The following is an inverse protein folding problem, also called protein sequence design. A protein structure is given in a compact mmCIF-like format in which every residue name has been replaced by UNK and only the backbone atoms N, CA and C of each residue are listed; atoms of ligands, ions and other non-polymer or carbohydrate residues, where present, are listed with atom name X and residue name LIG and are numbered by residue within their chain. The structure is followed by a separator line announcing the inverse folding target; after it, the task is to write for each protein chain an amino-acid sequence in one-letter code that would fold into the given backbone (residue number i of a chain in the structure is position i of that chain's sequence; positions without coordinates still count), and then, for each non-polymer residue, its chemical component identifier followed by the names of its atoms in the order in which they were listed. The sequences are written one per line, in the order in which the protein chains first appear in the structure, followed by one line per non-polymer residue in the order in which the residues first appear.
data_IF_981967063360
#
_entry.id   IF_981967063360
#
_cell.length_a   1.000
_cell.length_b   1.000
_cell.length_c   1.000
_cell.angle_alpha   90.00
_cell.angle_beta   90.00
_cell.angle_gamma   90.00
#
_symmetry.space_group_name_H-M   'P 1'
#
loop_
_entity.id
_entity.type
_entity.pdbx_description
1 polymer ?
#
# COMPACT_ATOMS: atom_id res chain seq x y z
N UNK A 1 -25.03 13.73 26.85
CA UNK A 1 -24.16 13.47 25.83
C UNK A 1 -24.75 12.53 25.31
N UNK A 2 -25.20 13.15 23.80
CA UNK A 2 -25.36 11.89 22.54
C UNK A 2 -24.27 10.99 22.49
N UNK A 3 -24.27 9.65 22.61
CA UNK A 3 -23.49 8.60 22.19
C UNK A 3 -23.24 8.94 20.39
N UNK A 4 -22.08 9.47 20.03
CA UNK A 4 -22.12 9.73 18.58
C UNK A 4 -21.45 8.25 18.26
N UNK A 5 -22.56 6.98 17.82
CA UNK A 5 -22.16 5.78 17.46
C UNK A 5 -20.76 5.57 16.33
N UNK A 6 -20.16 4.54 16.34
CA UNK A 6 -18.61 4.79 15.61
C UNK A 6 -19.47 4.29 14.23
N UNK A 7 -18.97 5.29 12.94
CA UNK A 7 -20.09 4.73 12.08
C UNK A 7 -19.20 4.88 10.89
N UNK A 8 -19.38 3.63 10.20
CA UNK A 8 -18.70 3.44 8.77
C UNK A 8 -19.26 4.32 7.76
N UNK A 9 -18.71 5.11 6.83
CA UNK A 9 -19.68 5.64 5.69
C UNK A 9 -20.61 4.64 4.95
N UNK A 10 -21.18 4.88 4.50
CA UNK A 10 -22.26 4.21 3.00
C UNK A 10 -21.06 4.88 1.89
N UNK A 11 -21.35 3.92 0.99
CA UNK A 11 -21.18 4.34 -0.70
C UNK A 11 -21.91 5.84 -0.83
N UNK A 12 -22.55 5.74 -0.59
CA UNK A 12 -23.22 7.51 -1.14
C UNK A 12 -22.87 8.15 -0.59
N UNK A 13 -22.88 8.45 1.52
CA UNK A 13 -22.09 9.30 2.28
C UNK A 13 -20.41 9.60 1.42
N UNK A 14 -20.05 8.49 1.53
CA UNK A 14 -18.43 8.63 0.67
C UNK A 14 -18.97 9.45 -0.49
N UNK A 15 -19.72 9.17 -1.49
CA UNK A 15 -19.80 10.01 -2.70
C UNK A 15 -20.24 11.36 -2.48
N UNK A 16 -20.90 11.48 -1.44
CA UNK A 16 -21.70 12.87 -1.16
C UNK A 16 -20.49 14.06 -0.20
N UNK A 17 -19.27 13.26 0.06
CA UNK A 17 -18.03 13.83 0.57
C UNK A 17 -16.78 13.82 0.02
N UNK A 18 -17.44 13.57 -1.44
CA UNK A 18 -16.31 13.86 -2.16
C UNK A 18 -15.94 15.11 -2.24
N UNK A 19 -14.68 16.26 -2.53
CA UNK A 19 -14.21 17.08 -2.69
C UNK A 19 -14.19 18.38 -1.30
N UNK A 20 -14.72 17.63 -0.01
CA UNK A 20 -15.16 18.14 0.72
C UNK A 20 -13.88 17.86 2.13
N UNK A 21 -14.39 16.68 2.42
CA UNK A 21 -13.53 15.82 3.75
C UNK A 21 -13.25 14.61 3.23
N UNK A 22 -13.45 14.33 2.08
CA UNK A 22 -12.62 12.99 0.79
C UNK A 22 -12.56 13.80 -0.22
N UNK A 23 -10.92 13.15 -0.75
CA UNK A 23 -10.79 13.19 -2.01
C UNK A 23 -10.33 11.74 -2.57
N UNK A 24 -10.27 11.15 -3.45
CA UNK A 24 -10.07 9.94 -4.39
C UNK A 24 -9.87 10.54 -5.91
N UNK A 25 -8.70 10.31 -6.60
CA UNK A 25 -8.66 11.00 -7.81
C UNK A 25 -7.45 9.67 -8.39
N UNK A 26 -7.97 9.57 -9.41
CA UNK A 26 -9.36 9.62 -9.95
C UNK A 26 -10.09 8.43 -9.22
N UNK A 27 -11.39 9.08 -9.84
CA UNK A 27 -12.89 8.86 -9.00
C UNK A 27 -13.70 7.90 -10.73
N UNK A 28 -14.03 6.74 -10.06
CA UNK A 28 -15.11 6.55 -10.68
C UNK A 28 -16.69 5.46 -9.97
N UNK A 29 -17.28 6.59 -10.17
CA UNK A 29 -18.42 5.99 -9.37
C UNK A 29 -19.07 4.46 -9.56
N UNK A 30 -18.65 3.95 -10.64
CA UNK A 30 -18.87 2.29 -10.78
C UNK A 30 -17.92 1.67 -9.90
N UNK A 31 -17.00 1.66 -9.01
CA UNK A 31 -16.15 1.29 -8.09
C UNK A 31 -17.04 1.68 -6.58
N UNK A 32 -17.61 2.52 -6.31
CA UNK A 32 -18.65 2.66 -5.27
C UNK A 32 -18.92 1.56 -4.67
N UNK A 33 -18.97 0.90 -3.03
CA UNK A 33 -19.67 -0.47 -2.62
C UNK A 33 -20.83 0.17 -1.64
N UNK A 34 -21.82 -0.76 -1.45
CA UNK A 34 -22.53 0.08 -0.12
C UNK A 34 -21.81 0.99 1.06
N UNK A 35 -20.81 0.67 1.22
CA UNK A 35 -19.96 0.92 1.98
C UNK A 35 -18.65 0.73 2.18
N UNK A 36 -17.60 1.36 0.47
CA UNK A 36 -16.34 1.25 1.01
C UNK A 36 -16.49 1.47 -0.79
N UNK A 37 -15.28 2.23 -0.75
CA UNK A 37 -14.86 2.80 -2.47
C UNK A 37 -13.66 1.39 -3.33
N UNK A 38 -13.80 0.74 -3.93
CA UNK A 38 -12.71 -0.24 -5.17
C UNK A 38 -11.32 0.99 -5.40
N UNK A 39 -10.39 0.23 -4.96
CA UNK A 39 -9.09 1.37 -5.57
C UNK A 39 -8.53 -0.04 -6.13
N UNK A 40 -7.50 0.68 -7.75
CA UNK A 40 -6.88 -0.02 -8.42
C UNK A 40 -5.67 0.10 -8.47
N UNK A 41 -4.97 -1.29 -8.92
CA UNK A 41 -3.49 -1.54 -8.30
C UNK A 41 -2.58 -0.52 -10.32
N UNK A 42 -1.66 0.26 -9.36
CA UNK A 42 -0.59 0.95 -10.47
C UNK A 42 -0.42 -0.03 -11.67
N UNK A 43 0.34 0.27 -12.23
CA UNK A 43 1.35 -0.94 -13.73
C UNK A 43 2.31 -0.98 -12.83
N UNK A 44 2.96 -1.12 -11.89
CA UNK A 44 4.67 -1.23 -11.46
C UNK A 44 4.40 -1.84 -9.83
N UNK A 45 5.31 -2.55 -9.44
CA UNK A 45 5.68 -2.98 -8.29
C UNK A 45 7.16 -2.57 -8.13
N UNK A 46 7.49 -2.94 -6.86
CA UNK A 46 8.82 -3.40 -6.44
C UNK A 46 8.90 -4.80 -5.77
N UNK A 47 10.32 -5.11 -6.12
CA UNK A 47 10.90 -6.50 -5.49
C UNK A 47 12.27 -6.23 -5.11
N UNK A 48 12.52 -6.74 -3.17
CA UNK A 48 13.61 -6.23 -2.94
C UNK A 48 14.48 -7.44 -3.59
N UNK A 49 16.06 -6.82 -3.78
CA UNK A 49 17.19 -7.80 -4.22
C UNK A 49 17.50 -8.65 -3.75
N UNK A 50 17.39 -8.44 -1.91
CA UNK A 50 18.38 -8.63 -1.05
C UNK A 50 17.84 -10.16 -0.65
N UNK A 51 18.41 -11.12 0.06
CA UNK A 51 18.11 -12.15 0.43
C UNK A 51 17.37 -12.26 1.79
N UNK A 52 18.43 -11.35 2.83
CA UNK A 52 18.36 -10.61 3.69
C UNK A 52 18.00 -9.17 3.90
N UNK A 53 16.70 -9.17 4.81
CA UNK A 53 15.34 -7.84 4.46
C UNK A 53 16.68 -7.23 6.14
N UNK A 54 17.27 -6.27 5.84
CA UNK A 54 17.36 -5.67 7.05
C UNK A 54 16.58 -4.33 7.63
N UNK A 55 15.69 -4.52 8.88
CA UNK A 55 15.35 -3.37 9.11
C UNK A 55 16.15 -2.02 9.72
N UNK A 56 17.45 -1.89 9.83
CA UNK A 56 18.01 -0.94 9.97
C UNK A 56 18.97 -0.45 8.65
N UNK A 57 19.30 -0.50 7.76
CA UNK A 57 19.23 -0.11 6.76
C UNK A 57 18.58 -0.36 5.41
N UNK A 58 18.58 0.69 5.01
CA UNK A 58 17.71 0.47 3.04
C UNK A 58 17.83 -0.41 2.50
N UNK A 59 17.36 -1.05 1.68
CA UNK A 59 17.39 -2.42 0.89
C UNK A 59 17.03 -2.12 -0.74
N UNK A 60 18.17 -2.36 -1.13
CA UNK A 60 18.09 -2.38 -2.67
C UNK A 60 16.46 -3.41 -3.31
N UNK A 61 16.38 -2.54 -4.17
CA UNK A 61 14.71 -2.98 -5.27
C UNK A 61 15.37 -2.66 -6.61
N UNK A 62 14.29 -3.43 -7.01
CA UNK A 62 14.09 -3.40 -8.90
C UNK A 62 12.71 -3.09 -8.58
N UNK A 63 12.19 -2.54 -9.86
CA UNK A 63 11.35 -1.97 -10.50
C UNK A 63 10.46 -3.20 -11.48
N UNK A 64 9.62 -3.51 -11.16
CA UNK A 64 8.86 -4.44 -12.05
C UNK A 64 7.51 -3.55 -13.17
N UNK A 65 7.23 -3.63 -14.39
CA UNK A 65 6.02 -3.42 -14.68
C UNK A 65 5.36 -4.43 -15.45
N UNK A 66 4.05 -4.20 -14.70
CA UNK A 66 2.79 -5.16 -14.90
C UNK A 66 2.38 -5.17 -16.80
N UNK A 67 2.80 -5.93 -17.37
CA UNK A 67 2.45 -5.85 -18.97
C UNK A 67 0.72 -5.78 -18.73
N UNK A 68 -0.02 -5.62 -19.84
CA UNK A 68 -1.07 -5.89 -20.29
C UNK A 68 -1.83 -6.89 -20.40
N UNK A 69 -1.16 -8.02 -20.67
CA UNK A 69 -1.18 -9.74 -20.67
C UNK A 69 -0.96 -10.07 -19.42
N UNK A 70 -0.75 -9.45 -18.39
CA UNK A 70 -0.13 -9.78 -17.08
C UNK A 70 0.65 -10.34 -16.52
N UNK A 71 1.32 -10.02 -15.32
CA UNK A 71 2.56 -10.63 -14.53
C UNK A 71 1.93 -11.94 -13.64
N UNK A 72 3.05 -12.72 -13.43
CA UNK A 72 2.52 -14.04 -13.01
C UNK A 72 3.31 -13.71 -11.58
N UNK A 73 3.03 -13.29 -10.21
CA UNK A 73 3.36 -13.59 -9.06
C UNK A 73 3.80 -14.70 -8.62
N UNK A 74 4.96 -14.75 -8.06
CA UNK A 74 5.00 -15.97 -7.63
C UNK A 74 5.30 -16.31 -5.98
N UNK A 75 5.29 -17.46 -5.29
CA UNK A 75 4.74 -17.76 -4.20
C UNK A 75 6.33 -17.13 -3.55
N UNK A 76 6.62 -16.99 -2.22
CA UNK A 76 7.62 -16.80 -1.33
C UNK A 76 8.24 -15.64 -1.84
N UNK A 77 7.64 -14.75 -2.54
CA UNK A 77 8.03 -13.03 -3.04
C UNK A 77 7.11 -12.38 -2.48
N UNK A 78 7.92 -11.05 -1.97
CA UNK A 78 6.79 -9.72 -1.08
C UNK A 78 6.97 -8.90 -2.67
N UNK A 79 6.08 -8.87 -2.99
CA UNK A 79 5.82 -7.73 -4.09
C UNK A 79 5.22 -6.51 -3.45
N UNK A 80 5.69 -4.76 -3.57
CA UNK A 80 5.07 -3.54 -3.16
C UNK A 80 4.73 -2.80 -4.23
N UNK A 81 3.28 -3.22 -4.71
CA UNK A 81 2.74 -1.63 -5.24
C UNK A 81 1.99 -0.61 -4.92
N UNK A 82 1.61 0.10 -5.32
CA UNK A 82 0.59 1.40 -4.99
C UNK A 82 -1.14 1.26 -5.72
N UNK A 83 -1.36 1.79 -5.00
CA UNK A 83 -2.91 2.28 -5.45
C UNK A 83 -2.85 3.59 -6.57
N UNK A 84 -3.53 3.23 -7.72
CA UNK A 84 -3.83 4.34 -8.75
C UNK A 84 -4.46 5.69 -8.44
N UNK A 85 -4.96 5.83 -7.44
CA UNK A 85 -5.89 6.68 -6.74
C UNK A 85 -4.99 6.85 -5.70
N UNK A 86 -4.77 8.85 -6.04
CA UNK A 86 -4.55 9.08 -4.41
C UNK A 86 -5.97 9.84 -3.90
N UNK A 87 -5.57 9.26 -2.82
CA UNK A 87 -6.69 9.63 -1.43
C UNK A 87 -6.15 10.32 -0.58
N UNK A 88 -7.11 11.36 -0.51
CA UNK A 88 -6.57 12.39 0.90
C UNK A 88 -8.34 12.20 1.52
N UNK A 89 -8.12 13.01 3.30
CA UNK A 89 -9.42 12.66 4.29
C UNK A 89 -8.64 14.05 5.40
N UNK A 90 -9.88 14.68 5.50
CA UNK A 90 -10.00 15.16 6.95
C UNK A 90 -11.40 14.39 7.84
N UNK A 91 -10.74 14.56 9.63
CA UNK A 91 -11.36 14.04 10.29
C UNK A 91 -11.83 12.36 9.93
N UNK A 92 -11.41 11.71 9.17
CA UNK A 92 -11.92 10.23 9.28
C UNK A 92 -10.51 9.54 8.85
N UNK A 93 -10.97 8.12 9.61
CA UNK A 93 -9.97 7.51 8.99
C UNK A 93 -9.83 6.32 8.09
N UNK A 94 -9.46 6.19 7.13
CA UNK A 94 -9.52 5.70 5.69
C UNK A 94 -8.69 4.05 6.56
N UNK A 95 -9.40 3.10 6.09
CA UNK A 95 -8.79 1.92 6.07
C UNK A 95 -9.00 1.17 4.79
N UNK A 96 -7.92 0.60 4.43
CA UNK A 96 -7.60 -0.57 3.70
C UNK A 96 -7.80 -1.79 3.45
N UNK A 97 -8.93 -2.63 2.56
CA UNK A 97 -8.55 -4.05 2.65
C UNK A 97 -8.60 -5.33 1.54
N UNK A 98 -8.12 -5.88 1.76
CA UNK A 98 -7.73 -6.06 0.36
C UNK A 98 -9.10 -7.06 0.30
N UNK A 99 -9.56 -7.74 -1.58
CA UNK A 99 -10.95 -8.27 -1.96
C UNK A 99 -11.08 -9.39 -1.96
N UNK A 100 -12.25 -9.91 -1.17
CA UNK A 100 -12.89 -11.52 -1.35
C UNK A 100 -12.22 -12.38 -2.40
N UNK A 101 -12.87 -11.76 -3.75
CA UNK A 101 -12.22 -12.71 -4.89
C UNK A 101 -11.04 -12.74 -4.93
N UNK A 102 -9.79 -11.47 -5.10
CA UNK A 102 -8.49 -11.84 -4.80
C UNK A 102 -7.86 -12.93 -3.56
N UNK A 103 -8.49 -12.92 -2.21
CA UNK A 103 -7.71 -13.78 -1.34
C UNK A 103 -8.14 -15.16 -1.88
N UNK A 104 -9.59 -15.22 -2.52
CA UNK A 104 -9.67 -16.66 -3.08
C UNK A 104 -8.85 -17.25 -4.63
N UNK A 105 -8.29 -16.40 -4.78
CA UNK A 105 -7.13 -17.12 -5.69
C UNK A 105 -6.25 -17.10 -5.14
N UNK A 106 -6.01 -16.89 -3.65
CA UNK A 106 -4.59 -16.93 -2.76
C UNK A 106 -3.53 -15.65 -3.15
N UNK A 107 -4.33 -14.44 -3.51
CA UNK A 107 -2.98 -13.31 -3.55
C UNK A 107 -4.14 -12.58 -2.12
N UNK A 108 -3.20 -12.19 -1.27
CA UNK A 108 -3.29 -11.85 -0.21
C UNK A 108 -2.61 -10.43 -0.19
N UNK A 109 -3.07 -9.04 0.31
CA UNK A 109 -2.37 -7.79 0.58
C UNK A 109 -2.64 -8.16 2.09
N UNK A 110 -1.51 -8.33 2.64
CA UNK A 110 -0.82 -7.73 3.87
C UNK A 110 -1.12 -6.53 4.12
N UNK A 111 -2.03 -5.98 4.60
CA UNK A 111 -1.91 -4.58 5.33
C UNK A 111 -0.89 -4.40 6.62
N UNK A 112 -0.24 -4.41 6.81
CA UNK A 112 0.60 -4.12 7.35
C UNK A 112 0.74 -2.77 8.42
N UNK A 113 0.02 -1.85 7.31
CA UNK A 113 -0.39 -0.57 7.76
C UNK A 113 -2.15 -0.36 7.12
N UNK A 114 -3.16 -1.45 7.20
CA UNK A 114 -3.98 -1.13 6.86
C UNK A 114 -4.78 0.52 7.37
N UNK A 115 -4.46 1.18 8.10
CA UNK A 115 -4.91 2.14 8.77
C UNK A 115 -4.05 3.12 8.47
N UNK A 116 -4.94 4.22 7.51
CA UNK A 116 -4.47 5.55 7.63
C UNK A 116 -5.06 6.35 8.57
N UNK A 117 -4.37 7.48 9.05
CA UNK A 117 -4.39 8.52 9.89
C UNK A 117 -5.35 9.19 9.64
N UNK A 118 -5.82 9.67 10.76
CA UNK A 118 -6.80 10.95 9.96
C UNK A 118 -5.94 12.05 9.58
N UNK A 119 -6.03 12.82 8.52
CA UNK A 119 -5.49 13.65 7.73
C UNK A 119 -4.58 12.84 6.96
N UNK A 120 -4.78 11.69 6.42
CA UNK A 120 -3.86 11.10 5.19
C UNK A 120 -3.83 11.27 3.87
N UNK A 121 -3.20 11.48 3.27
CA UNK A 121 -2.84 11.86 1.81
C UNK A 121 -1.87 10.88 0.83
N UNK A 122 -2.56 10.85 -0.45
CA UNK A 122 -1.64 9.90 -0.97
C UNK A 122 -1.93 8.94 -1.53
N UNK A 123 -1.16 8.22 -2.16
CA UNK A 123 -1.48 6.71 -2.53
C UNK A 123 -0.75 5.78 -1.63
N UNK A 124 -1.59 4.52 -1.40
CA UNK A 124 -1.22 3.24 -0.62
C UNK A 124 -0.72 2.49 -0.76
N UNK A 125 0.93 2.28 -0.79
CA UNK A 125 1.38 1.10 -0.38
C UNK A 125 0.76 -0.21 -0.15
N UNK A 126 1.08 -1.44 -0.94
CA UNK A 126 0.08 -2.22 -0.92
C UNK A 126 1.29 -3.54 -1.08
N UNK A 127 1.27 -4.29 0.15
CA UNK A 127 2.27 -5.43 0.33
C UNK A 127 1.38 -6.96 -0.07
N UNK A 128 2.11 -7.11 -1.49
CA UNK A 128 1.40 -8.15 -1.78
C UNK A 128 1.83 -9.51 -1.98
N UNK A 129 1.60 -10.63 -1.14
CA UNK A 129 2.14 -11.64 -1.42
C UNK A 129 1.20 -13.02 -2.22
N UNK A 130 1.32 -14.11 -2.74
CA UNK A 130 0.47 -15.14 -3.35
C UNK A 130 0.92 -16.58 -2.78
N UNK A 131 -0.31 -17.55 -2.17
CA UNK A 131 0.05 -18.80 -1.72
C UNK A 131 0.59 -19.75 -3.05
N UNK A 132 -0.65 -19.42 -4.11
CA UNK A 132 -0.31 -20.04 -5.51
C UNK A 132 0.40 -19.30 -6.28
N UNK A 133 0.89 -19.15 -7.83
CA UNK A 133 0.73 -18.02 -8.77
C UNK A 133 -0.40 -17.76 -9.18
N UNK A 134 -0.11 -16.18 -9.02
CA UNK A 134 -1.47 -15.60 -9.76
C UNK A 134 -1.01 -14.70 -10.51
N UNK A 135 -1.81 -14.96 -11.84
CA UNK A 135 -1.97 -13.70 -12.44
C UNK A 135 -2.51 -12.26 -12.43
N UNK A 136 -2.00 -11.22 -12.25
CA UNK A 136 -2.63 -10.04 -11.95
C UNK A 136 -1.84 -9.28 -13.79
N UNK A 137 -3.36 -8.21 -13.46
CA UNK A 137 -3.33 -7.13 -14.39
C UNK A 137 -2.85 -5.43 -14.22
N UNK A 138 -2.25 -4.87 -14.74
CA UNK A 138 -2.83 -3.36 -14.15
C UNK A 138 -3.94 -3.12 -13.87
N UNK A 139 -4.31 -1.90 -13.12
CA UNK A 139 -5.63 -1.10 -12.82
C UNK A 139 -6.80 -2.39 -12.67
N UNK A 140 -6.18 -3.49 -11.99
CA UNK A 140 -7.40 -4.19 -11.02
C UNK A 140 -7.77 -3.54 -10.07
N UNK A 141 -9.02 -3.58 -10.04
CA UNK A 141 -9.34 -3.31 -8.84
C UNK A 141 -8.68 -4.09 -7.53
N UNK A 142 -8.00 -4.07 -6.63
CA UNK A 142 -6.89 -4.66 -5.64
C UNK A 142 -7.41 -4.77 -4.42
N UNK A 143 -7.85 -3.52 -3.80
CA UNK A 143 -8.02 -3.38 -2.23
C UNK A 143 -9.72 -2.35 -2.93
N UNK A 144 -10.56 -2.14 -1.20
CA UNK A 144 -11.35 -1.18 -0.64
C UNK A 144 -10.60 -0.16 0.14
N UNK A 145 -11.11 0.66 -0.04
CA UNK A 145 -11.30 1.57 1.23
C UNK A 145 -12.28 2.10 1.85
N UNK A 146 -12.88 2.17 3.01
CA UNK A 146 -13.65 2.69 4.46
C UNK A 146 -13.15 3.45 4.99
N UNK A 147 -14.03 4.87 5.50
CA UNK A 147 -13.86 5.92 6.27
C UNK A 147 -15.22 5.38 7.79
N UNK A 148 -14.14 5.85 8.19
CA UNK A 148 -14.46 5.56 9.87
C UNK A 148 -14.62 6.86 10.47
N UNK A 149 -15.55 7.34 11.12
CA UNK A 149 -15.48 8.36 12.13
C UNK A 149 -14.79 8.28 13.41
N UNK A 150 -14.15 9.47 13.87
CA UNK A 150 -13.01 9.35 14.80
C UNK A 150 -14.19 10.07 15.96
N UNK A 151 -14.14 9.67 16.63
CA UNK A 151 -14.94 10.51 18.44
C UNK A 151 -13.59 11.22 19.26
N UNK A 152 -13.77 12.55 19.43
CA UNK A 152 -13.27 13.50 20.26
C UNK A 152 -12.57 14.44 19.69
N UNK A 153 -11.50 14.68 19.77
CA UNK A 153 -10.66 15.69 19.24
C UNK A 153 -9.40 14.51 18.92
N UNK A 154 -8.96 14.43 17.77
CA UNK A 154 -8.28 13.85 17.39
C UNK A 154 -7.04 14.72 16.22
N UNK A 155 -5.93 15.19 16.44
CA UNK A 155 -5.26 15.84 15.71
C UNK A 155 -4.68 15.17 14.85
N UNK A 156 -5.09 15.99 13.11
CA UNK A 156 -4.70 15.22 11.96
C UNK A 156 -2.95 14.93 11.97
N UNK A 157 -2.87 13.60 11.40
CA UNK A 157 -1.39 13.64 11.95
C UNK A 157 -0.42 13.44 10.73
N UNK A 158 -0.13 14.49 10.92
CA UNK A 158 1.40 14.66 10.17
C UNK A 158 2.68 13.69 10.02
N UNK A 159 2.37 12.74 9.39
CA UNK A 159 3.75 11.70 10.25
C UNK A 159 4.51 11.76 8.43
N UNK A 160 5.64 12.48 8.72
CA UNK A 160 6.55 12.72 7.79
C UNK A 160 7.08 11.34 6.60
N UNK A 161 6.96 10.18 7.03
CA UNK A 161 7.72 9.23 6.65
C UNK A 161 6.57 8.48 5.22
N UNK A 162 5.46 8.85 4.96
CA UNK A 162 4.55 8.08 3.85
C UNK A 162 3.44 8.67 3.49
N UNK A 163 3.34 10.24 3.89
CA UNK A 163 2.16 11.24 3.58
C UNK A 163 3.03 11.79 2.05
N UNK A 164 1.32 12.22 1.70
CA UNK A 164 1.86 13.01 0.21
C UNK A 164 2.42 11.86 -0.92
N UNK A 165 2.82 10.58 -0.64
CA UNK A 165 3.48 9.49 -1.24
C UNK A 165 2.34 9.90 -3.18
N UNK A 166 3.27 9.62 -3.96
CA UNK A 166 2.89 9.51 -5.35
C UNK A 166 3.36 7.74 -6.10
N UNK A 167 4.34 7.68 -5.12
CA UNK A 167 5.21 6.57 -5.39
C UNK A 167 5.16 5.14 -5.01
N UNK A 168 5.75 3.75 -5.14
CA UNK A 168 5.72 2.84 -4.22
C UNK A 168 6.92 3.05 -3.55
N UNK A 169 6.79 3.26 -2.45
CA UNK A 169 7.55 3.28 -0.82
C UNK A 169 7.87 2.55 0.19
N UNK A 170 9.38 1.94 -0.84
CA UNK A 170 9.95 0.62 0.41
C UNK A 170 9.62 1.54 1.92
N UNK A 171 10.23 -0.02 3.16
CA UNK A 171 10.65 0.21 4.33
C UNK A 171 11.15 1.62 4.75
N UNK A 172 10.63 2.37 5.69
CA UNK A 172 12.05 3.39 6.22
C UNK A 172 12.41 3.01 7.50
N UNK A 173 12.09 2.11 7.91
CA UNK A 173 11.97 1.56 9.54
C UNK A 173 13.73 1.94 10.06
N UNK A 174 14.66 2.02 9.21
CA UNK A 174 15.85 2.51 9.67
C UNK A 174 15.58 3.36 10.40
N UNK A 175 15.04 4.19 9.84
CA UNK A 175 15.02 6.15 10.25
C UNK A 175 14.13 5.86 12.07
N UNK A 176 13.15 4.34 11.74
CA UNK A 176 13.03 4.47 13.45
C UNK A 176 13.61 4.09 14.52
N UNK A 177 14.85 3.37 13.74
CA UNK A 177 15.98 2.91 14.67
C UNK A 177 17.15 3.83 14.74
N UNK A 178 17.27 5.17 13.71
CA UNK A 178 17.83 5.92 14.38
C UNK A 178 19.01 6.11 13.38
N UNK A 179 18.99 4.87 12.49
CA UNK A 179 19.74 4.97 11.45
C UNK A 179 19.41 5.84 9.92
N UNK A 180 20.83 5.87 9.24
CA UNK A 180 20.15 6.97 8.10
C UNK A 180 20.22 6.23 6.46
N UNK A 181 19.91 7.16 5.54
CA UNK A 181 19.42 6.68 4.48
C UNK A 181 20.88 6.41 3.75
N UNK A 182 22.24 5.89 4.27
CA UNK A 182 23.07 5.42 3.75
C UNK A 182 22.98 3.83 3.57
N UNK A 183 23.04 3.28 2.11
CA UNK A 183 23.39 1.66 2.19
C UNK A 183 25.00 0.90 2.79
N UNK A 184 24.70 0.58 3.25
CA UNK A 184 25.17 -0.22 4.13
C UNK A 184 25.40 -1.60 3.94
N UNK A 185 24.69 -2.57 3.02
CA UNK A 185 24.20 -3.75 2.68
C UNK A 185 25.62 -4.38 2.01
N UNK A 186 26.00 -5.30 2.45
CA UNK A 186 27.29 -6.18 1.87
C UNK A 186 26.59 -6.65 0.38
N UNK A 187 27.49 -6.26 -0.78
CA UNK A 187 27.59 -6.47 -2.02
C UNK A 187 28.28 -8.20 -2.05
N UNK A 188 27.72 -9.12 -2.51
CA UNK A 188 27.98 -10.50 -2.81
C UNK A 188 28.96 -10.26 -3.92
N UNK A 189 30.40 -10.10 -3.10
CA UNK A 189 31.51 -10.14 -4.36
C UNK A 189 31.67 -11.51 -4.97
N UNK A 190 30.69 -12.35 -5.85
CA UNK A 190 30.67 -12.93 -6.51
C UNK A 190 32.19 -13.13 -7.50
N UNK A 191 32.62 -12.28 -7.81
CA UNK A 191 34.16 -11.98 -8.48
C UNK A 191 34.92 -12.62 -7.71
N UNK A 192 35.43 -11.85 -6.44
CA UNK A 192 35.93 -12.78 -5.32
C UNK A 192 36.21 -14.26 -5.05
N UNK A 193 34.97 -13.99 -5.03
CA UNK A 193 34.56 -15.67 -4.37
C UNK A 193 34.98 -16.87 -5.62
N UNK A 194 34.70 -16.59 -6.85
CA UNK A 194 34.86 -17.38 -8.00
C UNK A 194 36.46 -17.48 -8.42
N UNK A 195 36.92 -16.05 -7.78
CA UNK A 195 39.06 -16.55 -7.78
C UNK A 195 39.52 -17.04 -6.57
N UNK A 196 38.58 -16.92 -5.89
CA UNK A 196 38.97 -17.77 -4.62
C UNK A 196 39.23 -19.37 -4.53
N UNK A 197 38.62 -20.14 -5.95
CA UNK A 197 38.57 -21.49 -5.86
C UNK A 197 40.25 -22.06 -6.27
N UNK A 198 40.97 -22.86 -5.86
CA UNK A 198 41.86 -23.34 -6.10
C UNK A 198 42.00 -24.20 -6.84
#
# INVERSE_FOLDING_TARGET
MKETPIMILSGQDIQSRLGKDIVIDPFDPSRLSPNSYNLTLHDELLVYEEVVLDAASPNRYRRLTIPEDGLTLQPGTLYLGRTTEHTETHGLVPIIQGRSSLGRLGLFLNPGGSLGHAGYRGTWTLELHCVQPVRIYPHIQICQITYWEVSGDSPEEASEKYQNSNDIQPSLMHRELGFDDRDTQLELGFDEAIRSTP
#
